data_IF_998089278895
#
_entry.id   IF_998089278895
#
_cell.length_a   1.000
_cell.length_b   1.000
_cell.length_c   1.000
_cell.angle_alpha   90.00
_cell.angle_beta   90.00
_cell.angle_gamma   90.00
#
_symmetry.space_group_name_H-M   'P 1'
#
loop_
_entity.id
_entity.type
_entity.pdbx_description
1 polymer ?
#
# COMPACT_ATOMS: atom_id res chain seq x y z
N UNK A 1 -16.32 -0.31 10.86
CA UNK A 1 -15.02 -1.71 9.76
C UNK A 1 -15.34 -1.22 8.74
N UNK A 2 -14.35 -0.90 7.98
CA UNK A 2 -14.62 -0.84 5.90
C UNK A 2 -13.99 -2.41 5.94
N UNK A 3 -14.80 -3.07 4.76
CA UNK A 3 -14.16 -4.18 4.30
C UNK A 3 -14.30 -3.77 2.80
N UNK A 4 -12.60 -4.29 1.79
CA UNK A 4 -12.89 -4.54 0.63
C UNK A 4 -13.22 -5.34 0.03
N UNK A 5 -14.51 -5.29 -1.15
CA UNK A 5 -14.73 -6.95 -1.43
C UNK A 5 -14.22 -6.70 -3.39
N UNK A 6 -13.10 -6.74 -3.78
CA UNK A 6 -12.64 -6.49 -5.00
C UNK A 6 -13.56 -7.42 -5.86
N UNK A 7 -14.05 -9.01 -5.83
CA UNK A 7 -14.64 -9.61 -6.68
C UNK A 7 -16.50 -9.15 -6.97
N UNK A 8 -16.68 -8.36 -6.05
CA UNK A 8 -18.17 -8.38 -5.70
C UNK A 8 -18.46 -8.03 -6.61
N UNK A 9 -20.12 -8.47 -6.93
CA UNK A 9 -21.42 -7.60 -8.03
C UNK A 9 -21.93 -6.61 -7.85
N UNK A 10 -21.69 -6.10 -8.35
CA UNK A 10 -22.48 -4.39 -8.95
C UNK A 10 -24.14 -4.49 -8.84
N UNK A 11 -24.89 -3.53 -8.07
CA UNK A 11 -26.04 -3.52 -7.31
C UNK A 11 -26.93 -3.27 -8.82
N UNK A 12 -26.08 -3.02 -9.95
CA UNK A 12 -27.30 -2.48 -11.60
C UNK A 12 -26.81 -3.62 -12.62
N UNK A 13 -25.97 -4.54 -12.98
CA UNK A 13 -26.32 -5.39 -13.91
C UNK A 13 -25.07 -5.87 -13.70
N UNK A 14 -25.05 -6.86 -13.10
CA UNK A 14 -24.56 -8.51 -12.69
C UNK A 14 -22.71 -8.30 -13.27
N UNK A 15 -22.30 -6.85 -13.24
CA UNK A 15 -20.92 -6.66 -13.82
C UNK A 15 -20.31 -6.99 -12.28
N UNK A 16 -18.54 -7.42 -12.58
CA UNK A 16 -18.25 -7.62 -10.76
C UNK A 16 -17.22 -6.33 -11.32
N UNK A 17 -17.57 -5.58 -10.53
CA UNK A 17 -17.10 -4.10 -10.26
C UNK A 17 -16.05 -4.11 -8.88
N UNK A 18 -16.13 -5.15 -8.15
CA UNK A 18 -15.84 -4.92 -6.83
C UNK A 18 -16.92 -3.87 -6.07
N UNK A 19 -16.89 -4.15 -4.48
CA UNK A 19 -17.35 -2.64 -3.73
C UNK A 19 -16.42 -2.90 -2.65
N UNK A 20 -16.77 -1.74 -1.45
CA UNK A 20 -16.75 -1.49 -0.33
C UNK A 20 -17.67 -1.62 0.71
N UNK A 21 -17.56 -2.26 1.76
CA UNK A 21 -18.60 -2.37 2.94
C UNK A 21 -18.26 -1.91 4.09
N UNK A 22 -19.20 -0.97 4.96
CA UNK A 22 -19.04 -0.08 5.96
C UNK A 22 -19.84 -1.37 7.12
N UNK A 23 -18.90 -2.17 7.83
CA UNK A 23 -19.90 -3.00 8.99
C UNK A 23 -19.98 -2.75 10.39
N UNK A 24 -21.02 -1.77 11.09
CA UNK A 24 -20.67 -1.59 12.33
C UNK A 24 -19.94 -2.63 13.14
N UNK A 25 -19.90 -1.87 14.44
CA UNK A 25 -19.03 -3.06 15.24
C UNK A 25 -20.12 -3.50 16.35
N UNK A 26 -21.17 -4.27 15.56
CA UNK A 26 -22.36 -5.05 16.10
C UNK A 26 -21.66 -6.75 16.26
N UNK A 27 -23.10 -7.16 17.29
CA UNK A 27 -22.70 -8.93 16.93
C UNK A 27 -23.59 -9.27 16.33
N UNK A 28 -24.31 -8.63 15.56
CA UNK A 28 -24.85 -8.81 14.17
C UNK A 28 -23.32 -8.82 13.03
N UNK A 29 -23.84 -10.54 11.68
CA UNK A 29 -22.60 -10.46 11.34
C UNK A 29 -23.37 -10.15 9.45
N UNK A 30 -24.56 -9.41 9.55
CA UNK A 30 -25.25 -9.13 8.27
C UNK A 30 -25.52 -7.53 8.29
N UNK A 31 -25.30 -7.02 9.08
CA UNK A 31 -25.63 -5.68 9.01
C UNK A 31 -24.59 -4.32 8.29
N UNK A 32 -23.75 -5.12 7.10
CA UNK A 32 -22.74 -5.11 6.50
C UNK A 32 -23.39 -3.92 5.27
N UNK A 33 -23.58 -2.58 5.61
CA UNK A 33 -23.94 -2.09 4.19
C UNK A 33 -22.73 -1.63 3.23
N UNK A 34 -23.12 -1.60 2.09
CA UNK A 34 -22.62 -1.42 0.56
C UNK A 34 -22.76 0.16 0.62
N UNK A 35 -21.15 0.60 0.64
CA UNK A 35 -20.89 1.52 0.28
C UNK A 35 -21.12 2.24 -1.18
N UNK A 36 -21.90 3.59 -1.27
CA UNK A 36 -22.56 4.20 -1.87
C UNK A 36 -21.33 4.84 -3.02
N UNK A 37 -20.81 4.33 -3.78
CA UNK A 37 -20.09 4.59 -5.02
C UNK A 37 -20.48 4.54 -6.48
N UNK A 38 -21.09 5.91 -7.15
CA UNK A 38 -21.72 6.22 -7.88
C UNK A 38 -20.78 5.77 -8.81
N UNK A 39 -20.56 4.43 -9.79
CA UNK A 39 -20.00 3.96 -11.17
C UNK A 39 -20.52 4.37 -12.20
N UNK A 40 -20.05 5.11 -13.08
CA UNK A 40 -21.06 5.12 -14.78
C UNK A 40 -20.09 4.17 -15.26
N UNK A 41 -20.72 3.11 -15.89
CA UNK A 41 -20.36 2.45 -16.84
C UNK A 41 -20.84 3.00 -18.35
N UNK A 42 -19.98 3.53 -18.94
CA UNK A 42 -19.56 4.47 -20.18
C UNK A 42 -18.63 3.26 -20.78
N UNK A 43 -19.09 1.93 -21.64
CA UNK A 43 -18.22 1.27 -22.04
C UNK A 43 -17.00 1.54 -22.95
N UNK A 44 -17.65 2.68 -24.03
CA UNK A 44 -16.71 3.67 -24.73
C UNK A 44 -15.74 4.27 -24.37
N UNK A 45 -15.87 4.49 -23.24
CA UNK A 45 -15.16 5.52 -22.53
C UNK A 45 -14.13 4.83 -21.33
N UNK A 46 -14.48 4.12 -20.55
CA UNK A 46 -13.88 3.23 -19.47
C UNK A 46 -14.68 1.71 -19.09
N UNK A 47 -13.96 0.75 -19.24
CA UNK A 47 -14.25 -0.66 -18.24
C UNK A 47 -14.30 -0.17 -16.86
N UNK A 48 -15.36 -1.29 -16.23
CA UNK A 48 -15.45 -0.77 -14.70
C UNK A 48 -15.25 -2.54 -14.32
N UNK A 49 -15.72 -3.36 -15.16
CA UNK A 49 -15.78 -5.26 -15.19
C UNK A 49 -14.32 -5.20 -14.79
N UNK A 50 -14.53 -6.13 -13.67
CA UNK A 50 -13.57 -6.82 -13.09
C UNK A 50 -12.36 -5.37 -12.53
N UNK A 51 -12.85 -4.33 -12.20
CA UNK A 51 -11.77 -3.54 -12.19
C UNK A 51 -11.53 -3.20 -10.60
N UNK A 52 -11.66 -4.36 -9.63
CA UNK A 52 -11.31 -4.44 -8.45
C UNK A 52 -11.14 -3.70 -7.42
N UNK A 53 -12.79 -2.98 -7.15
CA UNK A 53 -12.96 -1.81 -6.07
C UNK A 53 -12.73 -2.54 -5.36
N UNK A 54 -11.98 -2.01 -4.06
CA UNK A 54 -12.07 -2.15 -3.06
C UNK A 54 -10.57 -3.17 -2.77
N UNK A 55 -9.52 -2.99 -3.59
CA UNK A 55 -8.09 -3.52 -3.49
C UNK A 55 -7.47 -3.58 -2.28
N UNK A 56 -7.79 -2.12 -1.86
CA UNK A 56 -6.93 -1.20 -1.25
C UNK A 56 -8.22 -0.01 -0.49
N UNK A 57 -8.44 -0.24 0.64
CA UNK A 57 -9.23 0.68 1.61
C UNK A 57 -8.08 1.16 2.74
N UNK A 58 -8.46 2.57 2.42
CA UNK A 58 -7.88 3.04 3.74
C UNK A 58 -8.45 4.25 4.66
N UNK A 59 -8.39 4.83 5.48
CA UNK A 59 -9.08 5.90 6.52
C UNK A 59 -8.02 6.26 7.05
N UNK A 60 -8.43 7.66 7.21
CA UNK A 60 -7.51 8.68 7.73
C UNK A 60 -7.81 8.97 8.96
N UNK A 61 -7.00 8.60 10.12
CA UNK A 61 -6.96 8.31 11.33
C UNK A 61 -7.12 9.62 11.74
N UNK A 62 -7.44 10.46 11.83
CA UNK A 62 -7.66 11.57 12.76
C UNK A 62 -9.83 12.29 12.51
N UNK A 63 -9.92 13.23 13.63
CA UNK A 63 -10.80 13.82 13.67
C UNK A 63 -11.68 14.19 12.22
N UNK A 64 -12.99 13.89 12.24
CA UNK A 64 -13.12 14.44 10.75
C UNK A 64 -12.52 13.60 9.70
N UNK A 65 -11.86 12.94 9.65
CA UNK A 65 -11.42 11.82 8.87
C UNK A 65 -11.54 11.13 7.24
N UNK A 66 -11.19 11.52 6.10
CA UNK A 66 -11.80 10.73 4.75
C UNK A 66 -11.63 9.14 4.77
N UNK A 67 -11.92 8.40 3.78
CA UNK A 67 -12.21 7.06 3.73
C UNK A 67 -11.59 6.91 2.26
N UNK A 68 -10.79 6.12 1.47
CA UNK A 68 -10.13 6.22 0.39
C UNK A 68 -10.26 4.05 0.14
N UNK A 69 -10.94 4.36 -1.70
CA UNK A 69 -10.80 3.00 -1.21
C UNK A 69 -10.50 3.04 -3.44
N UNK A 70 -9.61 1.91 -3.60
CA UNK A 70 -8.68 1.99 -5.08
C UNK A 70 -9.15 0.84 -5.76
N UNK A 71 -9.61 1.26 -7.05
CA UNK A 71 -9.69 0.18 -8.38
C UNK A 71 -8.77 0.03 -9.30
N UNK A 72 -7.35 -0.83 -8.87
CA UNK A 72 -6.10 -0.65 -9.52
C UNK A 72 -6.33 -1.39 -11.28
N UNK A 73 -7.25 -1.70 -11.12
CA UNK A 73 -7.60 -2.51 -12.77
C UNK A 73 -9.02 -1.93 -13.67
N UNK A 74 -9.27 -0.64 -13.29
CA UNK A 74 -9.99 0.24 -13.63
C UNK A 74 -9.16 0.82 -14.88
N UNK A 75 -9.92 0.73 -16.23
CA UNK A 75 -9.54 0.77 -17.86
C UNK A 75 -10.36 1.65 -18.32
N UNK A 76 -9.42 2.75 -18.92
CA UNK A 76 -9.82 3.72 -20.03
C UNK A 76 -9.85 2.88 -21.18
N UNK A 77 -11.13 3.35 -21.62
CA UNK A 77 -11.20 3.54 -23.45
C UNK A 77 -10.84 4.50 -24.14
N UNK A 78 -9.32 4.49 -25.23
CA UNK A 78 -9.31 5.57 -26.11
C UNK A 78 -9.75 5.07 -27.52
N UNK A 79 -10.38 5.93 -28.18
CA UNK A 79 -10.51 5.55 -29.53
C UNK A 79 -9.43 6.05 -30.59
N UNK A 80 -8.84 5.16 -31.33
CA UNK A 80 -7.72 5.11 -32.03
C UNK A 80 -7.81 4.96 -33.67
N UNK A 81 -9.65 5.14 -33.84
CA UNK A 81 -9.71 5.51 -35.39
C UNK A 81 -10.15 4.12 -35.67
N UNK A 82 -9.15 3.28 -35.88
CA UNK A 82 -9.55 1.62 -36.01
C UNK A 82 -9.87 0.45 -34.87
N UNK A 83 -9.03 0.68 -33.64
CA UNK A 83 -9.20 -0.19 -32.22
C UNK A 83 -9.00 0.33 -31.41
N UNK A 84 -9.90 -0.32 -30.07
CA UNK A 84 -10.38 0.43 -29.09
C UNK A 84 -8.57 -0.21 -28.20
N UNK A 85 -7.77 1.50 -27.93
CA UNK A 85 -6.66 0.97 -26.84
C UNK A 85 -7.02 0.88 -25.51
N UNK A 86 -7.03 0.47 -24.86
CA UNK A 86 -7.39 -0.43 -23.20
C UNK A 86 -5.80 0.31 -22.45
N UNK A 87 -6.39 0.69 -21.60
CA UNK A 87 -5.09 1.26 -20.63
C UNK A 87 -5.62 1.56 -19.09
N UNK A 88 -5.18 0.33 -18.49
CA UNK A 88 -5.21 0.19 -16.92
C UNK A 88 -4.38 1.17 -16.20
N UNK A 89 -5.27 2.17 -16.29
CA UNK A 89 -4.57 3.16 -15.63
C UNK A 89 -4.93 2.79 -13.75
N UNK A 90 -6.37 2.58 -13.49
CA UNK A 90 -6.66 2.09 -12.51
C UNK A 90 -6.95 3.59 -11.63
N UNK A 91 -8.11 3.63 -10.53
CA UNK A 91 -8.84 5.02 -9.92
C UNK A 91 -8.69 4.56 -8.71
N UNK A 92 -9.06 5.46 -8.13
CA UNK A 92 -9.04 5.90 -6.62
C UNK A 92 -10.27 6.75 -5.89
N UNK A 93 -11.40 6.35 -4.93
CA UNK A 93 -12.08 6.70 -4.41
C UNK A 93 -12.32 7.30 -3.02
N UNK A 94 -12.45 8.82 -3.04
CA UNK A 94 -12.61 9.28 -1.50
C UNK A 94 -13.91 9.81 -1.20
N UNK A 95 -13.96 9.60 0.17
CA UNK A 95 -15.14 9.58 1.12
C UNK A 95 -15.02 10.44 2.22
N UNK A 96 -15.88 11.18 2.80
CA UNK A 96 -15.77 12.39 4.07
C UNK A 96 -16.16 11.02 5.01
N UNK A 97 -15.98 11.37 6.08
CA UNK A 97 -16.55 10.87 7.54
C UNK A 97 -17.81 10.18 7.40
N UNK A 98 -19.03 10.57 7.46
CA UNK A 98 -20.13 10.10 7.13
C UNK A 98 -20.39 9.20 5.44
N UNK A 99 -19.32 9.01 5.12
CA UNK A 99 -19.00 7.95 3.67
C UNK A 99 -19.65 8.23 2.23
N UNK A 100 -20.41 9.43 2.96
CA UNK A 100 -20.90 10.14 1.02
C UNK A 100 -19.72 11.27 0.42
N UNK A 101 -20.13 11.23 -0.70
CA UNK A 101 -19.51 12.28 -1.49
C UNK A 101 -19.51 13.93 -1.37
N UNK A 102 -18.61 14.28 -0.87
CA UNK A 102 -18.68 15.89 -0.75
C UNK A 102 -18.36 16.54 -2.08
N UNK A 103 -18.76 17.27 -3.19
CA UNK A 103 -18.22 17.56 -3.77
C UNK A 103 -17.27 18.93 -3.71
N UNK A 104 -17.58 19.46 -2.55
CA UNK A 104 -17.02 20.57 -1.84
C UNK A 104 -15.34 20.33 -1.42
N UNK A 105 -15.13 19.36 -1.31
CA UNK A 105 -14.17 18.40 -0.76
C UNK A 105 -12.94 18.05 -1.88
N UNK A 106 -12.53 18.97 -1.97
CA UNK A 106 -11.62 18.67 -3.07
C UNK A 106 -11.03 17.30 -3.06
N UNK A 107 -10.27 17.05 -1.88
CA UNK A 107 -9.65 15.89 -1.71
C UNK A 107 -10.54 14.88 -2.70
N UNK A 108 -11.90 14.91 -2.49
CA UNK A 108 -12.80 13.49 -3.21
C UNK A 108 -13.00 14.15 -4.29
N UNK A 109 -12.66 14.85 -5.05
CA UNK A 109 -12.91 15.32 -7.10
C UNK A 109 -11.17 15.28 -7.70
N UNK A 110 -10.70 16.28 -7.22
CA UNK A 110 -9.66 16.57 -8.19
C UNK A 110 -8.18 15.44 -8.48
N UNK A 111 -8.29 14.35 -7.66
CA UNK A 111 -7.05 13.60 -7.94
C UNK A 111 -7.66 12.12 -7.57
N UNK A 112 -8.39 11.71 -8.16
CA UNK A 112 -8.99 10.24 -8.28
C UNK A 112 -8.20 9.36 -9.52
N UNK A 113 -7.73 10.14 -10.15
CA UNK A 113 -6.91 9.27 -11.13
C UNK A 113 -5.82 10.37 -11.89
N UNK A 114 -4.39 9.35 -11.57
CA UNK A 114 -3.29 10.75 -11.65
C UNK A 114 -2.42 10.33 -12.98
N UNK A 115 -2.40 9.07 -13.35
CA UNK A 115 -1.98 8.52 -14.35
C UNK A 115 -2.57 8.82 -15.84
N UNK A 116 -1.63 9.26 -16.82
CA UNK A 116 -1.92 9.51 -18.04
C UNK A 116 -2.66 8.82 -18.92
N UNK A 117 -4.00 8.46 -19.08
CA UNK A 117 -4.63 7.56 -20.03
C UNK A 117 -4.26 7.28 -21.17
N UNK A 118 -4.20 8.85 -21.89
CA UNK A 118 -3.17 9.35 -23.43
C UNK A 118 -2.07 8.91 -24.04
N UNK A 119 -1.15 8.40 -22.80
CA UNK A 119 0.19 7.78 -23.25
C UNK A 119 0.17 6.38 -23.01
N UNK A 120 1.21 5.86 -23.64
CA UNK A 120 1.73 4.02 -23.73
C UNK A 120 2.34 3.65 -22.13
N UNK A 121 2.50 1.93 -22.44
CA UNK A 121 3.31 1.25 -21.10
C UNK A 121 4.37 2.02 -21.17
N UNK A 122 5.24 2.51 -21.75
CA UNK A 122 6.66 3.31 -21.43
C UNK A 122 6.15 4.56 -20.60
N UNK A 123 4.98 5.01 -20.65
CA UNK A 123 4.65 6.24 -19.84
C UNK A 123 3.43 5.64 -18.64
N UNK A 124 2.16 6.20 -18.23
CA UNK A 124 1.98 5.79 -17.42
C UNK A 124 0.16 5.36 -17.64
N UNK A 125 0.56 4.77 -19.00
CA UNK A 125 -1.04 4.40 -19.25
C UNK A 125 -1.39 2.75 -18.79
N UNK A 126 -0.42 2.45 -18.27
CA UNK A 126 -0.75 0.88 -18.19
C UNK A 126 -0.32 1.12 -16.38
N UNK A 127 -0.57 2.21 -15.24
CA UNK A 127 0.40 2.73 -14.46
C UNK A 127 -0.88 1.83 -13.05
N UNK A 128 -1.61 0.96 -13.09
CA UNK A 128 -2.43 0.90 -12.43
C UNK A 128 -2.38 1.02 -10.77
N UNK A 129 -2.84 2.32 -10.62
CA UNK A 129 -2.42 3.17 -9.57
C UNK A 129 -3.53 2.33 -8.38
N UNK A 130 -3.28 2.61 -7.31
CA UNK A 130 -4.16 1.79 -6.20
C UNK A 130 -4.08 0.60 -6.10
N UNK A 131 -3.11 -0.02 -6.31
CA UNK A 131 -2.24 -1.13 -5.91
C UNK A 131 -2.40 -1.26 -4.22
N UNK A 132 -1.49 -0.17 -3.76
CA UNK A 132 -1.70 0.57 -2.81
C UNK A 132 -1.56 2.02 -2.65
N UNK A 133 -2.28 2.21 -1.27
CA UNK A 133 -2.59 3.43 -1.02
C UNK A 133 -3.03 3.97 0.15
N UNK A 134 -2.91 5.48 0.80
CA UNK A 134 -3.08 5.78 2.00
C UNK A 134 -3.41 6.82 2.78
N UNK A 135 -3.40 7.77 3.45
CA UNK A 135 -2.94 8.71 4.39
C UNK A 135 -2.55 8.87 5.25
N UNK A 136 -2.01 10.06 5.30
CA UNK A 136 -1.45 11.18 6.46
C UNK A 136 -2.67 11.77 7.26
N UNK A 137 -2.10 12.63 7.97
CA UNK A 137 -2.71 13.99 8.39
C UNK A 137 -3.39 14.86 7.22
N UNK A 138 -2.21 15.06 6.05
CA UNK A 138 -2.51 16.29 5.37
C UNK A 138 -1.55 15.29 3.85
N UNK A 139 -1.52 14.26 3.65
CA UNK A 139 -1.29 13.33 2.31
C UNK A 139 -2.19 12.64 1.95
N UNK A 140 -2.38 12.07 0.89
CA UNK A 140 -2.41 11.16 0.31
C UNK A 140 -1.64 10.82 -0.39
N UNK A 141 -1.81 9.47 -0.50
CA UNK A 141 -0.33 8.43 -1.40
C UNK A 141 -1.11 7.19 -2.11
N UNK A 142 -0.33 6.80 -3.30
CA UNK A 142 -1.00 5.77 -3.88
C UNK A 142 0.64 5.46 -4.84
N UNK A 143 0.45 3.71 -4.99
CA UNK A 143 1.46 3.06 -5.76
C UNK A 143 0.73 3.00 -6.76
N UNK A 144 1.59 2.95 -8.25
CA UNK A 144 1.02 2.61 -9.41
C UNK A 144 2.39 1.36 -9.91
N UNK A 145 1.98 0.54 -9.46
CA UNK A 145 3.60 -0.48 -10.25
C UNK A 145 3.63 -0.87 -11.59
N UNK A 146 2.38 -0.26 -12.21
CA UNK A 146 2.89 -0.70 -13.73
C UNK A 146 3.56 0.58 -14.75
N UNK A 147 3.57 1.80 -14.06
CA UNK A 147 4.18 2.83 -14.80
C UNK A 147 5.83 2.73 -14.99
N UNK A 148 6.19 3.20 -16.13
CA UNK A 148 7.30 2.95 -17.12
C UNK A 148 8.08 1.99 -17.18
N UNK A 149 7.03 1.23 -18.29
CA UNK A 149 7.12 -0.31 -18.49
C UNK A 149 7.28 -1.36 -17.30
N UNK A 150 6.48 -1.18 -16.28
CA UNK A 150 6.69 -2.00 -14.78
C UNK A 150 7.76 -1.35 -14.17
N UNK A 151 9.03 -0.31 -14.33
CA UNK A 151 9.49 0.28 -13.02
C UNK A 151 8.25 0.86 -12.13
N UNK A 152 7.14 1.00 -11.84
CA UNK A 152 6.82 1.73 -11.36
C UNK A 152 6.97 2.84 -10.78
N UNK A 153 5.87 3.55 -10.30
CA UNK A 153 5.71 4.69 -9.61
C UNK A 153 5.28 4.91 -8.05
N UNK A 154 5.52 6.26 -7.23
CA UNK A 154 4.33 6.31 -5.95
C UNK A 154 3.86 7.97 -6.60
N UNK A 155 2.80 8.01 -6.45
CA UNK A 155 2.08 9.32 -6.23
C UNK A 155 2.04 9.85 -4.46
N UNK A 156 2.55 11.58 -4.33
CA UNK A 156 2.19 12.03 -3.16
C UNK A 156 1.22 13.25 -3.12
N UNK A 157 0.22 13.46 -2.84
CA UNK A 157 -0.35 14.79 -2.77
C UNK A 157 -0.40 15.56 -1.49
N UNK A 158 0.47 16.08 -0.84
CA UNK A 158 0.40 17.21 0.30
C UNK A 158 -0.22 18.19 0.33
N UNK A 159 -1.02 18.85 1.19
CA UNK A 159 -1.67 19.73 1.44
C UNK A 159 -0.94 20.63 2.23
N UNK A 160 -0.63 22.16 2.38
CA UNK A 160 0.40 23.08 2.54
C UNK A 160 -0.76 23.96 2.91
N UNK A 161 -1.53 24.19 4.02
CA UNK A 161 -2.34 25.81 3.86
C UNK A 161 -3.61 25.77 2.78
N UNK A 162 -3.56 26.42 2.37
CA UNK A 162 -4.17 26.40 0.75
C UNK A 162 -3.59 26.12 -0.65
N UNK A 163 -2.64 25.68 -0.58
CA UNK A 163 -1.61 25.32 -1.89
C UNK A 163 -1.40 23.28 -1.92
N UNK A 164 -1.59 22.91 -3.00
CA UNK A 164 -1.82 21.50 -2.91
C UNK A 164 -0.92 21.17 -3.55
N UNK A 165 0.29 20.20 -3.61
CA UNK A 165 1.96 19.81 -3.93
C UNK A 165 1.94 17.96 -4.39
N UNK A 166 1.92 17.87 -5.78
CA UNK A 166 1.93 16.90 -6.05
C UNK A 166 3.39 16.41 -6.55
N UNK A 167 3.49 15.06 -6.19
CA UNK A 167 4.93 14.74 -6.27
C UNK A 167 5.20 13.25 -6.73
N UNK A 168 5.93 12.93 -7.67
CA UNK A 168 5.95 11.69 -7.87
C UNK A 168 7.43 11.22 -8.25
N UNK A 169 7.50 9.28 -7.98
CA UNK A 169 9.20 8.94 -8.42
C UNK A 169 9.00 8.99 -9.64
N UNK A 170 10.24 9.59 -10.29
CA UNK A 170 10.52 9.78 -11.86
C UNK A 170 10.56 8.41 -12.28
N UNK A 171 10.64 8.63 -14.09
CA UNK A 171 11.06 7.51 -14.83
C UNK A 171 13.00 7.67 -14.52
N UNK A 172 13.28 6.23 -14.78
CA UNK A 172 14.75 6.02 -14.38
C UNK A 172 14.95 5.20 -15.67
N UNK A 173 13.99 4.85 -16.46
CA UNK A 173 14.02 3.86 -17.59
C UNK A 173 14.55 2.43 -17.11
N UNK A 174 13.78 1.86 -15.94
CA UNK A 174 14.27 0.78 -15.56
C UNK A 174 13.26 -0.04 -15.27
N UNK A 175 12.61 -0.94 -16.43
CA UNK A 175 11.37 -1.17 -16.26
C UNK A 175 11.52 -2.61 -15.18
N UNK A 176 10.18 -3.17 -15.31
CA UNK A 176 9.96 -4.73 -14.02
C UNK A 176 10.52 -4.65 -12.63
N UNK A 177 10.08 -3.55 -12.17
CA UNK A 177 10.86 -3.14 -10.74
C UNK A 177 9.24 -3.88 -9.72
N UNK A 178 8.33 -2.82 -10.14
CA UNK A 178 7.23 -2.66 -9.72
C UNK A 178 7.04 -1.75 -8.65
N UNK A 179 7.90 -0.86 -8.06
CA UNK A 179 8.12 0.20 -7.23
C UNK A 179 6.45 0.91 -7.29
N UNK A 180 5.83 1.18 -5.89
CA UNK A 180 4.75 1.22 -5.29
C UNK A 180 3.87 0.23 -5.50
N UNK A 181 4.13 -1.02 -5.55
CA UNK A 181 3.25 -2.50 -5.04
C UNK A 181 2.74 -2.46 -3.46
N UNK A 182 3.49 -1.58 -2.62
CA UNK A 182 3.13 -1.17 -1.45
C UNK A 182 4.14 0.13 -1.16
N UNK A 183 2.87 0.95 -0.35
CA UNK A 183 3.24 2.42 0.19
C UNK A 183 3.16 2.61 1.90
N UNK A 184 3.86 2.92 2.39
CA UNK A 184 3.21 3.79 3.63
C UNK A 184 4.45 5.23 3.64
N UNK A 185 3.92 6.06 4.02
CA UNK A 185 4.36 7.41 4.28
C UNK A 185 4.00 8.09 5.72
N UNK A 186 5.65 8.13 6.62
CA UNK A 186 5.58 8.06 7.81
C UNK A 186 6.84 9.51 8.21
N UNK A 187 6.69 9.97 9.10
CA UNK A 187 7.33 11.10 9.53
C UNK A 187 8.51 10.36 10.38
N UNK A 188 9.52 11.03 11.50
CA UNK A 188 10.64 10.09 11.97
C UNK A 188 10.93 9.09 11.18
N UNK A 189 11.11 8.53 10.07
CA UNK A 189 11.66 7.78 9.21
C UNK A 189 13.36 8.21 8.89
N UNK A 190 13.32 8.93 8.05
CA UNK A 190 15.00 9.67 7.67
C UNK A 190 15.07 10.71 8.66
N UNK A 191 14.27 11.68 8.89
CA UNK A 191 14.74 12.66 9.24
C UNK A 191 13.13 12.62 10.38
N UNK A 192 13.25 13.71 11.82
CA UNK A 192 12.01 13.89 12.20
C UNK A 192 11.16 14.28 11.52
N UNK A 193 11.21 15.71 11.33
CA UNK A 193 10.06 16.65 10.82
C UNK A 193 9.38 16.39 9.42
N UNK A 194 10.63 15.18 8.56
CA UNK A 194 10.18 15.39 7.10
C UNK A 194 9.28 13.93 6.93
N UNK A 195 8.46 13.95 6.19
CA UNK A 195 8.30 12.19 5.89
C UNK A 195 8.71 11.86 4.70
N UNK A 196 9.15 10.45 5.22
CA UNK A 196 9.62 9.40 4.13
C UNK A 196 8.60 8.79 3.23
N UNK A 197 8.51 8.53 2.07
CA UNK A 197 7.78 7.50 1.32
C UNK A 197 8.57 6.37 1.45
N UNK A 198 8.07 5.36 1.91
CA UNK A 198 8.67 3.71 2.12
C UNK A 198 7.89 3.26 1.16
N UNK A 199 8.81 2.66 -0.02
CA UNK A 199 7.66 1.87 -1.03
C UNK A 199 8.28 0.46 -1.69
N UNK A 200 7.78 -0.45 -1.66
CA UNK A 200 8.02 -1.58 -1.76
C UNK A 200 8.03 -2.28 -3.62
N UNK A 201 8.93 -2.70 -3.65
CA UNK A 201 9.43 -2.96 -4.87
C UNK A 201 10.09 -4.34 -5.64
N UNK A 202 9.10 -5.28 -5.21
CA UNK A 202 9.15 -6.63 -4.81
C UNK A 202 10.00 -7.91 -6.32
N UNK A 203 10.04 -6.51 -7.38
CA UNK A 203 10.77 -7.60 -8.54
C UNK A 203 12.10 -7.13 -8.61
N UNK A 204 12.76 -5.72 -7.50
CA UNK A 204 14.02 -4.97 -8.29
C UNK A 204 15.29 -6.55 -7.84
N UNK A 205 15.78 -6.38 -8.96
CA UNK A 205 16.88 -7.51 -9.34
C UNK A 205 16.53 -9.24 -9.36
N UNK A 206 15.09 -9.40 -9.30
CA UNK A 206 14.52 -10.10 -8.73
C UNK A 206 14.41 -10.68 -7.27
N UNK A 207 15.29 -10.21 -6.26
CA UNK A 207 15.11 -10.07 -5.09
C UNK A 207 14.09 -9.75 -4.29
N UNK A 208 13.50 -8.45 -5.21
CA UNK A 208 13.00 -7.39 -3.96
C UNK A 208 13.54 -6.76 -3.75
N UNK A 209 13.21 -5.20 -3.28
CA UNK A 209 13.44 -4.16 -2.39
C UNK A 209 12.92 -3.21 -1.99
N UNK A 210 13.29 -2.45 -0.98
CA UNK A 210 11.94 -1.15 -0.38
C UNK A 210 13.05 -0.11 -0.52
N UNK A 211 12.60 1.08 -1.18
CA UNK A 211 13.14 2.01 -1.79
C UNK A 211 12.19 2.73 -0.18
N UNK A 212 13.52 3.92 -0.13
CA UNK A 212 13.05 5.32 0.91
C UNK A 212 13.08 6.96 -0.02
N UNK A 213 12.39 7.10 0.21
CA UNK A 213 11.95 8.62 -1.03
C UNK A 213 11.55 9.57 0.12
N UNK A 214 12.60 10.64 -0.49
CA UNK A 214 12.13 11.98 0.27
C UNK A 214 11.81 12.83 -0.85
N UNK A 215 11.03 13.89 -0.52
CA UNK A 215 10.70 15.37 -1.30
C UNK A 215 11.51 15.66 -1.83
N UNK A 216 11.88 16.27 -3.75
CA UNK A 216 12.86 17.45 -3.55
C UNK A 216 12.10 18.72 -4.15
N UNK A 217 13.08 19.84 -3.80
CA UNK A 217 12.85 20.99 -4.09
C UNK A 217 11.83 21.31 -5.83
N UNK A 218 12.19 20.63 -6.53
CA UNK A 218 11.39 20.28 -7.70
C UNK A 218 10.08 19.26 -7.96
N UNK A 219 9.35 19.18 -6.71
CA UNK A 219 8.21 18.39 -6.50
C UNK A 219 8.42 17.18 -7.17
N UNK A 220 9.59 16.38 -6.98
CA UNK A 220 9.55 14.89 -7.22
C UNK A 220 10.33 14.19 -6.12
N UNK A 221 10.01 13.15 -6.03
CA UNK A 221 10.65 11.97 -5.01
C UNK A 221 11.87 11.58 -5.52
N UNK A 222 12.47 11.70 -4.51
CA UNK A 222 13.65 11.15 -4.96
C UNK A 222 14.43 10.00 -3.86
N UNK A 223 14.95 9.23 -4.49
CA UNK A 223 15.41 7.91 -3.63
C UNK A 223 16.66 8.39 -2.58
N UNK A 224 16.37 8.41 -1.13
CA UNK A 224 17.24 8.51 -0.32
C UNK A 224 18.37 7.62 0.34
N UNK A 225 17.27 6.09 0.20
CA UNK A 225 18.19 5.39 0.53
C UNK A 225 17.04 3.83 0.07
N UNK A 226 18.01 2.49 -0.42
CA UNK A 226 17.51 1.03 -0.98
C UNK A 226 17.77 0.48 0.15
N UNK A 227 17.22 -0.63 0.50
CA UNK A 227 17.18 -1.78 1.17
C UNK A 227 16.89 -3.01 0.28
N UNK A 228 17.97 -3.97 -0.27
CA UNK A 228 18.04 -4.42 -0.82
C UNK A 228 17.21 -6.34 -0.35
N UNK A 229 16.73 -6.71 -1.13
CA UNK A 229 16.22 -8.17 -0.94
C UNK A 229 17.57 -9.57 -0.76
N UNK A 230 17.80 -10.65 0.26
CA UNK A 230 18.86 -11.44 0.31
C UNK A 230 18.65 -12.44 -1.01
N UNK A 231 17.31 -13.05 -0.93
CA UNK A 231 16.80 -14.18 -1.67
C UNK A 231 16.25 -14.10 -2.74
N UNK A 232 16.73 -14.77 -3.89
CA UNK A 232 15.80 -14.23 -5.47
C UNK A 232 14.38 -15.40 -5.25
N UNK A 233 13.78 -14.24 -5.65
CA UNK A 233 12.32 -15.15 -5.70
C UNK A 233 11.27 -14.90 -4.03
N UNK A 234 11.98 -14.44 -3.70
CA UNK A 234 11.72 -14.45 -1.95
C UNK A 234 10.12 -12.77 -2.16
N UNK A 235 10.46 -11.96 -2.72
CA UNK A 235 9.03 -11.02 -3.19
C UNK A 235 9.74 -9.76 -2.00
N UNK A 236 10.53 -9.73 -1.38
CA UNK A 236 10.65 -8.60 -0.51
C UNK A 236 10.37 -7.21 -1.00
N UNK A 237 9.89 -6.53 -0.07
CA UNK A 237 9.01 -5.58 0.05
C UNK A 237 7.56 -5.84 -0.74
N UNK A 238 6.78 -6.69 -0.77
CA UNK A 238 5.43 -6.99 -0.82
C UNK A 238 4.71 -6.42 0.45
N UNK A 239 5.30 -6.74 1.55
CA UNK A 239 4.73 -5.93 2.56
C UNK A 239 5.18 -5.38 3.46
N UNK A 240 4.96 -3.72 4.05
CA UNK A 240 5.75 -3.08 4.82
C UNK A 240 4.74 -2.54 5.81
N UNK A 241 5.83 -2.00 7.04
CA UNK A 241 5.01 -1.63 8.04
C UNK A 241 6.08 -0.27 8.86
N UNK A 242 5.13 0.97 9.33
CA UNK A 242 6.38 1.43 10.23
C UNK A 242 5.88 1.33 11.51
N UNK A 243 6.57 1.49 12.56
CA UNK A 243 6.80 1.31 14.00
C UNK A 243 7.74 1.88 14.88
N UNK A 244 7.43 2.31 15.46
CA UNK A 244 8.44 2.60 17.00
C UNK A 244 9.01 1.48 18.37
N UNK A 245 9.68 0.53 17.40
CA UNK A 245 9.43 -0.85 18.37
C UNK A 245 10.33 -0.91 19.55
N UNK A 246 11.26 0.62 19.73
CA UNK A 246 12.07 0.41 21.22
C UNK A 246 11.88 1.96 21.46
N UNK A 247 10.70 2.70 21.42
CA UNK A 247 9.84 3.77 21.75
C UNK A 247 11.24 4.41 21.92
N UNK A 248 11.89 4.91 20.87
CA UNK A 248 12.95 5.78 20.83
C UNK A 248 12.68 7.33 19.69
N UNK A 249 11.68 7.24 19.20
CA UNK A 249 10.53 7.73 18.91
C UNK A 249 11.13 8.31 17.29
N UNK A 250 11.94 7.39 16.83
CA UNK A 250 12.05 6.95 15.07
C UNK A 250 11.30 5.41 14.74
N UNK A 251 10.99 5.94 13.72
CA UNK A 251 10.09 4.69 13.36
C UNK A 251 11.03 3.80 12.51
N UNK A 252 10.90 2.87 12.68
CA UNK A 252 11.10 1.28 13.06
C UNK A 252 10.56 0.70 11.10
N UNK A 253 11.39 -0.18 10.54
CA UNK A 253 10.93 -0.73 9.80
C UNK A 253 10.67 -2.15 9.16
N UNK A 254 9.56 -2.36 8.68
CA UNK A 254 9.07 -3.81 9.06
C UNK A 254 8.68 -4.27 7.73
N UNK A 255 9.54 -5.53 7.32
CA UNK A 255 9.62 -5.52 5.59
C UNK A 255 9.05 -7.31 5.52
N UNK A 256 8.32 -7.43 4.82
CA UNK A 256 8.01 -8.55 4.36
C UNK A 256 8.54 -9.35 3.06
N UNK A 257 8.49 -10.27 2.97
CA UNK A 257 8.88 -11.46 1.68
C UNK A 257 7.89 -13.25 2.22
N UNK A 258 7.18 -12.74 1.86
CA UNK A 258 6.26 -14.04 1.56
C UNK A 258 6.47 -15.17 1.22
N UNK A 259 7.57 -15.29 0.02
CA UNK A 259 8.02 -16.08 -0.31
C UNK A 259 9.48 -16.43 -0.53
N UNK A 260 10.23 -16.11 0.45
CA UNK A 260 11.63 -16.52 1.53
C UNK A 260 10.89 -18.08 1.61
N UNK A 261 12.01 -19.10 1.41
CA UNK A 261 12.45 -20.36 1.45
C UNK A 261 13.67 -20.68 2.05
N UNK A 262 13.57 -21.75 3.02
CA UNK A 262 14.42 -22.59 3.44
C UNK A 262 14.62 -23.79 3.66
N UNK A 263 14.63 -24.78 2.69
CA UNK A 263 13.94 -26.28 2.10
C UNK A 263 14.70 -27.10 3.62
N UNK A 264 15.65 -26.79 4.03
CA UNK A 264 16.43 -27.64 4.95
C UNK A 264 16.06 -27.63 7.09
N UNK A 265 15.27 -26.21 7.01
CA UNK A 265 14.86 -26.00 7.91
C UNK A 265 13.68 -25.97 7.61
N UNK A 266 12.66 -26.26 6.53
CA UNK A 266 11.02 -26.18 6.71
C UNK A 266 10.55 -24.65 6.90
N UNK A 267 11.54 -23.81 6.43
CA UNK A 267 10.90 -22.40 6.53
C UNK A 267 10.31 -22.17 5.50
N UNK A 268 9.30 -21.20 5.52
CA UNK A 268 8.58 -20.31 4.20
C UNK A 268 8.07 -19.44 4.81
N UNK A 269 8.11 -18.26 4.50
CA UNK A 269 7.68 -16.71 4.27
C UNK A 269 9.31 -16.08 5.68
N UNK A 270 9.22 -15.04 5.38
CA UNK A 270 10.10 -14.20 6.23
C UNK A 270 9.13 -12.59 6.47
N UNK A 271 9.98 -12.20 7.76
CA UNK A 271 9.78 -10.85 8.10
C UNK A 271 10.95 -10.44 8.45
N UNK A 272 11.48 -9.23 7.78
CA UNK A 272 12.76 -8.33 8.05
C UNK A 272 12.44 -7.36 9.05
N UNK A 273 13.47 -6.73 10.26
CA UNK A 273 13.17 -5.69 10.91
C UNK A 273 14.45 -4.91 11.09
N UNK A 274 14.39 -3.79 10.56
CA UNK A 274 15.79 -2.71 10.20
C UNK A 274 15.03 -2.15 11.64
N UNK A 275 15.97 -1.56 12.37
CA UNK A 275 15.98 -0.89 13.67
C UNK A 275 16.42 0.27 13.32
N UNK A 276 15.96 1.34 13.53
CA UNK A 276 16.17 2.69 13.07
C UNK A 276 17.77 3.44 13.94
N UNK A 277 18.43 3.81 13.55
CA UNK A 277 19.46 4.70 14.29
C UNK A 277 19.96 6.07 14.26
N UNK A 278 18.22 7.17 14.57
CA UNK A 278 18.21 7.94 14.62
C UNK A 278 18.40 8.44 12.84
N UNK A 279 17.16 8.01 12.36
CA UNK A 279 17.33 8.74 10.83
C UNK A 279 17.99 7.39 10.27
N UNK A 280 18.81 6.66 10.28
CA UNK A 280 19.72 5.50 9.65
C UNK A 280 19.63 4.14 9.55
N UNK A 281 19.49 3.60 8.51
CA UNK A 281 19.35 2.18 8.57
C UNK A 281 20.67 1.56 7.80
N UNK A 282 20.44 0.36 8.99
CA UNK A 282 22.32 -0.42 8.20
C UNK A 282 21.43 -1.03 7.03
N UNK A 283 22.07 -1.41 6.16
CA UNK A 283 22.12 -2.61 5.02
C UNK A 283 21.46 -3.70 5.15
N UNK A 284 22.04 -4.29 6.39
CA UNK A 284 21.99 -5.15 6.92
C UNK A 284 20.19 -5.32 8.04
N UNK A 285 19.32 -5.77 8.33
CA UNK A 285 18.21 -6.41 9.32
C UNK A 285 18.83 -6.52 10.70
N UNK A 286 17.90 -6.39 11.25
CA UNK A 286 18.48 -5.99 12.81
C UNK A 286 17.88 -7.32 13.14
N UNK A 287 16.89 -8.13 12.78
CA UNK A 287 16.14 -9.55 13.00
C UNK A 287 15.96 -9.66 11.84
N UNK A 288 15.13 -11.15 11.65
CA UNK A 288 14.87 -12.14 10.79
C UNK A 288 13.66 -12.71 11.44
N UNK A 289 12.12 -12.77 11.43
CA UNK A 289 11.13 -13.64 11.65
C UNK A 289 11.10 -14.43 10.89
N UNK A 290 10.69 -16.15 10.89
CA UNK A 290 10.34 -16.85 9.81
C UNK A 290 9.01 -17.65 10.42
N UNK A 291 8.32 -18.01 9.38
CA UNK A 291 7.28 -18.65 9.35
C UNK A 291 7.66 -20.30 8.95
N UNK A 292 6.16 -21.17 8.82
CA UNK A 292 6.81 -22.85 8.83
C UNK A 292 6.38 -22.92 7.18
N UNK A 293 6.99 -23.87 6.69
CA UNK A 293 6.94 -24.16 5.61
C UNK A 293 5.90 -23.92 4.54
N UNK A 294 5.42 -23.17 3.74
CA UNK A 294 4.31 -22.88 2.94
C UNK A 294 3.35 -22.23 3.56
N UNK A 295 3.27 -21.51 4.68
CA UNK A 295 2.54 -20.59 5.10
C UNK A 295 2.28 -19.05 5.04
N UNK A 296 3.21 -18.95 3.98
CA UNK A 296 3.63 -17.73 3.25
C UNK A 296 3.73 -16.58 4.36
N UNK A 297 4.25 -16.95 5.40
CA UNK A 297 4.03 -15.64 6.48
C UNK A 297 5.18 -14.37 6.34
N UNK A 298 4.70 -13.45 6.20
CA UNK A 298 4.82 -11.78 6.17
C UNK A 298 4.25 -11.60 4.95
N UNK A 299 2.79 -11.99 4.55
CA UNK A 299 2.49 -12.12 3.37
C UNK A 299 1.62 -10.19 3.95
N UNK A 300 0.92 -10.18 5.00
CA UNK A 300 0.76 -9.06 5.38
C UNK A 300 1.24 -8.54 6.65
N UNK A 301 1.97 -7.56 6.91
CA UNK A 301 2.20 -7.05 8.38
C UNK A 301 1.40 -5.68 8.58
N UNK A 302 1.09 -5.43 9.40
CA UNK A 302 0.99 -3.79 10.59
C UNK A 302 1.06 -3.58 11.58
N UNK A 303 1.70 -2.57 11.86
CA UNK A 303 1.96 -1.64 12.96
C UNK A 303 0.39 -1.73 13.62
N UNK A 304 0.45 -2.49 14.77
CA UNK A 304 -1.08 -2.82 15.30
C UNK A 304 -1.23 -1.76 16.97
N UNK A 305 0.05 -0.28 17.13
CA UNK A 305 0.51 0.04 18.54
C UNK A 305 0.45 -0.92 19.35
N UNK A 306 0.75 -0.09 20.61
CA UNK A 306 1.06 -0.46 21.69
C UNK A 306 -0.30 -1.07 22.36
N UNK A 307 -0.55 -2.67 21.76
CA UNK A 307 -1.24 -2.97 22.59
C UNK A 307 -1.61 -3.54 23.77
N UNK A 308 -0.64 -3.86 24.17
CA UNK A 308 -0.62 -4.33 26.01
C UNK A 308 0.22 -3.02 26.94
N UNK A 309 -0.03 -1.93 26.39
CA UNK A 309 0.04 -1.04 27.11
C UNK A 309 1.21 -0.57 27.74
N UNK A 310 3.01 -1.83 27.17
CA UNK A 310 3.78 -1.70 27.55
C UNK A 310 4.38 -0.31 27.82
N UNK A 311 4.12 0.73 26.73
CA UNK A 311 5.04 1.71 26.35
C UNK A 311 5.31 1.95 24.53
N UNK A 312 5.36 0.26 24.18
CA UNK A 312 6.21 0.08 23.20
C UNK A 312 5.39 -0.68 21.95
N UNK A 313 5.91 0.04 20.47
CA UNK A 313 4.59 -0.74 19.62
C UNK A 313 4.92 -1.85 19.46
N UNK A 314 3.55 -2.36 18.85
CA UNK A 314 3.60 -3.78 18.38
C UNK A 314 3.02 -3.79 16.96
N UNK A 315 3.40 -5.45 16.85
CA UNK A 315 3.22 -5.72 15.15
C UNK A 315 2.21 -6.87 15.07
N UNK A 316 1.61 -6.54 14.14
CA UNK A 316 0.72 -8.33 14.06
C UNK A 316 1.81 -9.20 12.01
N UNK A 317 2.00 -10.13 12.19
CA UNK A 317 2.08 -10.64 10.56
C UNK A 317 1.54 -11.81 10.51
N UNK A 318 0.56 -11.85 8.86
CA UNK A 318 0.15 -12.68 8.98
C UNK A 318 0.88 -13.87 7.99
N UNK A 319 0.05 -14.74 8.08
CA UNK A 319 0.46 -16.53 7.62
C UNK A 319 -0.74 -17.00 7.14
N UNK A 320 -1.36 -16.13 5.56
CA UNK A 320 -3.11 -16.66 5.17
C UNK A 320 -2.91 -18.23 4.54
N UNK A 321 -2.18 -19.16 4.82
CA UNK A 321 -1.45 -20.36 3.93
C UNK A 321 -1.37 -21.43 4.64
N UNK A 322 -1.01 -20.95 6.33
CA UNK A 322 -0.97 -21.76 7.53
C UNK A 322 -1.77 -22.37 7.98
N UNK A 323 -2.66 -23.57 7.56
CA UNK A 323 -3.99 -23.94 7.75
C UNK A 323 -5.32 -23.69 7.55
N UNK A 324 -6.36 -22.84 8.20
CA UNK A 324 -6.89 -21.96 7.56
C UNK A 324 -6.51 -20.45 7.93
N UNK A 325 -5.32 -20.17 8.00
CA UNK A 325 -4.69 -19.46 8.27
C UNK A 325 -4.42 -18.32 9.48
N UNK A 326 -3.52 -17.74 10.07
CA UNK A 326 -2.98 -17.48 11.24
C UNK A 326 -2.38 -15.99 11.12
N UNK A 327 -2.82 -15.30 12.46
CA UNK A 327 -2.02 -14.09 12.85
C UNK A 327 -0.97 -14.04 13.69
N UNK A 328 0.65 -13.72 13.11
CA UNK A 328 0.97 -14.09 14.99
C UNK A 328 1.45 -12.43 15.22
N UNK A 329 1.32 -12.15 16.68
CA UNK A 329 1.72 -10.94 17.49
C UNK A 329 3.05 -11.34 17.94
N UNK A 330 3.78 -9.75 17.30
CA UNK A 330 4.72 -10.03 18.20
C UNK A 330 4.93 -8.50 19.16
N UNK A 331 5.85 -8.10 20.11
CA UNK A 331 5.81 -6.93 21.01
C UNK A 331 6.67 -6.52 20.99
N UNK A 332 6.96 -5.39 20.72
CA UNK A 332 8.03 -4.20 21.20
C UNK A 332 8.65 -4.17 22.23
N UNK A 333 9.85 -3.55 22.55
CA UNK A 333 10.65 -3.35 23.64
C UNK A 333 12.07 -2.47 23.58
N UNK A 334 12.49 -2.39 24.33
CA UNK A 334 13.47 -1.17 24.86
C UNK A 334 14.49 -1.55 24.14
N UNK A 335 15.03 -2.86 23.72
CA UNK A 335 16.05 -3.84 22.73
C UNK A 335 15.79 -3.80 21.85
N UNK A 336 14.29 -3.75 20.86
CA UNK A 336 13.55 -4.24 19.71
C UNK A 336 12.26 -4.58 19.68
N UNK A 337 12.39 -5.36 19.00
CA UNK A 337 10.93 -6.44 18.40
C UNK A 337 11.53 -7.62 18.86
N UNK A 338 11.02 -8.28 19.88
CA UNK A 338 11.11 -9.72 20.65
C UNK A 338 10.96 -10.73 19.58
N UNK A 339 11.70 -11.95 19.51
CA UNK A 339 12.04 -12.65 18.35
C UNK A 339 10.97 -13.83 17.82
N UNK A 340 10.03 -13.82 19.49
CA UNK A 340 9.24 -15.07 19.81
C UNK A 340 7.61 -14.52 19.59
N UNK A 341 6.70 -14.85 18.39
CA UNK A 341 5.30 -14.18 19.14
C UNK A 341 4.86 -14.70 20.68
N UNK A 342 4.17 -13.39 20.63
CA UNK A 342 3.36 -13.92 22.01
C UNK A 342 2.33 -14.16 21.77
N UNK A 343 1.20 -14.21 20.80
CA UNK A 343 -0.27 -14.65 20.80
C UNK A 343 0.26 -15.36 18.94
N UNK A 344 -0.63 -16.13 18.36
CA UNK A 344 -1.05 -16.47 17.49
C UNK A 344 -2.46 -17.25 17.16
#
# INVERSE_FOLDING_TARGET
LLVGAPRDVGSANSTRTGAVYACPLTVSTSDCQRLDIELKSEPDKAIIDDMWLGVTVASQRQPAGRVLACAHRYTKVLWSGSEDQRRMVGKCYVRGNDLRLNISDEWQTYHNEMCNSNTDTDETGMCQMGTSAGFTANIIYFGAPGAYNWQGTDYMLQREMWDLHDFSYPNEKNGNIYIGYTVEVGSAVLQQDAVTVVTGAPRYEHMGAVYLLSRSPQQTLQRSLLLRGQQVGSYFGSAVALADLNSDGWQDLVVGAPYYFQRKEEVGGAVYIYMNEVGHFQPHHSLTLTGPSYSAFGFAVASIGDINQDGFQDIAVGAPFEGPGKVYIYHGSAEGLLDKPRQV
#
